data_IF_692534372608
#
_entry.id   IF_692534372608
#
_cell.length_a   1.000
_cell.length_b   1.000
_cell.length_c   1.000
_cell.angle_alpha   90.00
_cell.angle_beta   90.00
_cell.angle_gamma   90.00
#
_symmetry.space_group_name_H-M   'P 1'
#
loop_
_entity.id
_entity.type
_entity.pdbx_description
1 polymer ?
#
# COMPACT_ATOMS: atom_id res chain seq x y z
N UNK A 1 0.76 5.19 -19.95
CA UNK A 1 0.16 4.33 -19.22
C UNK A 1 -1.00 4.11 -20.01
N UNK A 2 -1.64 2.52 -19.92
CA UNK A 2 -3.00 1.95 -20.25
C UNK A 2 -3.88 2.58 -18.87
N UNK A 3 -5.00 2.88 -19.64
CA UNK A 3 -6.31 3.22 -18.64
C UNK A 3 -6.48 2.49 -17.37
N UNK A 4 -6.42 1.35 -17.61
CA UNK A 4 -6.51 0.23 -16.59
C UNK A 4 -5.75 0.33 -15.37
N UNK A 5 -4.70 0.81 -15.80
CA UNK A 5 -3.35 0.81 -14.70
C UNK A 5 -3.30 2.12 -14.13
N UNK A 6 -3.55 2.73 -14.84
CA UNK A 6 -3.71 4.40 -13.80
C UNK A 6 -4.77 4.01 -13.11
N UNK A 7 -6.09 4.02 -13.57
CA UNK A 7 -7.33 3.90 -12.33
C UNK A 7 -6.79 3.12 -11.54
N UNK A 8 -5.94 1.33 -11.50
CA UNK A 8 -5.88 0.59 -10.36
C UNK A 8 -4.72 1.89 -9.32
N UNK A 9 -3.74 2.44 -10.05
CA UNK A 9 -2.90 2.79 -9.01
C UNK A 9 -3.73 4.01 -8.04
N UNK A 10 -4.67 4.94 -8.67
CA UNK A 10 -5.14 6.01 -8.27
C UNK A 10 -6.12 5.16 -6.91
N UNK A 11 -6.79 4.11 -7.44
CA UNK A 11 -7.38 3.55 -6.53
C UNK A 11 -6.85 2.99 -5.37
N UNK A 12 -5.70 2.44 -6.00
CA UNK A 12 -4.60 2.06 -4.88
C UNK A 12 -4.24 3.50 -3.95
N UNK A 13 -3.88 4.29 -4.06
CA UNK A 13 -3.67 5.96 -3.46
C UNK A 13 -4.65 6.27 -2.27
N UNK A 14 -6.08 5.71 -3.02
CA UNK A 14 -6.91 6.19 -1.78
C UNK A 14 -7.13 4.89 -1.11
N UNK A 15 -7.17 4.18 -1.33
CA UNK A 15 -7.00 3.12 -0.55
C UNK A 15 -5.70 2.87 0.69
N UNK A 16 -4.89 3.30 0.41
CA UNK A 16 -3.82 3.39 1.28
C UNK A 16 -4.24 4.77 2.31
N UNK A 17 -4.64 5.73 1.68
CA UNK A 17 -5.27 6.79 2.69
C UNK A 17 -6.44 6.96 3.76
N UNK A 18 -7.64 5.75 3.00
CA UNK A 18 -8.24 5.57 3.51
C UNK A 18 -7.88 4.10 5.02
N UNK A 19 -7.26 3.39 4.41
CA UNK A 19 -6.52 2.56 5.34
C UNK A 19 -5.80 3.28 6.53
N UNK A 20 -4.97 4.60 6.35
CA UNK A 20 -4.62 5.22 6.99
C UNK A 20 -5.55 5.95 8.50
N UNK A 21 -6.86 6.11 7.38
CA UNK A 21 -7.59 6.88 8.48
C UNK A 21 -8.20 6.06 9.69
N UNK A 22 -8.69 4.80 8.92
CA UNK A 22 -9.21 3.47 9.51
C UNK A 22 -8.37 2.72 10.80
N UNK A 23 -7.26 2.75 10.81
CA UNK A 23 -6.73 1.85 11.18
C UNK A 23 -5.99 2.75 12.12
N UNK A 24 -6.13 3.89 11.91
CA UNK A 24 -5.06 5.62 13.13
C UNK A 24 -6.01 5.49 14.15
N UNK A 25 -5.58 5.03 15.55
CA UNK A 25 -4.54 4.91 15.58
C UNK A 25 -4.36 3.63 16.11
N UNK A 26 -2.65 2.77 16.10
CA UNK A 26 -2.34 1.56 16.10
C UNK A 26 -1.76 1.00 17.42
N UNK A 27 -1.53 1.81 18.46
CA UNK A 27 -1.47 1.79 20.27
C UNK A 27 -0.74 3.06 20.28
N UNK A 28 0.85 3.00 20.43
CA UNK A 28 1.55 3.22 21.33
C UNK A 28 2.28 4.85 20.04
N UNK A 29 2.67 5.64 20.75
CA UNK A 29 3.20 6.73 20.03
C UNK A 29 4.36 6.36 19.25
N UNK A 30 5.41 5.33 19.74
CA UNK A 30 5.94 4.78 18.38
C UNK A 30 5.46 3.72 17.28
N UNK A 31 4.69 3.23 17.34
CA UNK A 31 3.77 2.48 16.27
C UNK A 31 3.23 3.64 15.07
N UNK A 32 2.80 4.21 15.99
CA UNK A 32 2.06 5.71 15.27
C UNK A 32 2.63 6.32 14.31
N UNK A 33 3.94 6.84 14.49
CA UNK A 33 4.95 7.38 13.91
C UNK A 33 5.13 6.87 12.68
N UNK A 34 5.81 4.91 13.33
CA UNK A 34 5.93 4.09 12.36
C UNK A 34 4.75 3.99 10.89
N UNK A 35 3.80 4.19 11.41
CA UNK A 35 2.84 3.61 10.23
C UNK A 35 2.30 4.78 9.85
N UNK A 36 2.86 6.08 10.19
CA UNK A 36 2.16 7.26 9.37
C UNK A 36 4.05 7.37 8.04
N UNK A 37 5.01 6.74 8.39
CA UNK A 37 5.82 7.00 7.40
C UNK A 37 5.48 5.79 6.73
N UNK A 38 5.51 4.55 7.36
CA UNK A 38 4.93 3.44 5.82
C UNK A 38 3.66 3.73 5.08
N UNK A 39 3.04 4.36 5.55
CA UNK A 39 2.07 5.30 4.60
C UNK A 39 2.20 6.45 3.98
N UNK A 40 2.77 7.12 4.05
CA UNK A 40 3.33 8.43 3.39
C UNK A 40 4.78 7.57 2.41
N UNK A 41 5.55 6.52 2.85
CA UNK A 41 5.77 5.72 1.81
C UNK A 41 5.31 5.48 1.11
N UNK A 42 4.55 4.03 1.22
CA UNK A 42 3.70 3.91 -0.18
C UNK A 42 3.18 5.19 -1.02
N UNK A 43 2.10 5.85 -0.43
CA UNK A 43 1.67 7.25 -1.25
C UNK A 43 3.23 7.75 -2.45
N UNK A 44 4.86 7.95 -1.31
CA UNK A 44 5.76 8.20 -2.58
C UNK A 44 5.55 7.26 -3.58
N UNK A 45 6.08 6.00 -3.09
CA UNK A 45 5.95 4.84 -4.41
C UNK A 45 5.02 4.92 -5.10
N UNK A 46 3.69 5.04 -4.94
CA UNK A 46 2.93 5.12 -6.15
C UNK A 46 2.68 6.68 -6.97
N UNK A 47 3.23 7.55 -6.27
CA UNK A 47 3.38 8.80 -6.34
C UNK A 47 3.95 8.57 -8.00
N UNK A 48 5.64 7.97 -7.56
CA UNK A 48 6.40 8.62 -8.26
C UNK A 48 6.10 7.01 -9.51
N UNK A 49 5.19 6.16 -9.13
CA UNK A 49 4.80 5.40 -10.47
C UNK A 49 4.57 6.42 -11.56
N UNK A 50 3.37 6.78 -10.75
CA UNK A 50 2.19 7.74 -11.46
C UNK A 50 2.63 8.69 -12.59
N UNK A 51 3.42 9.37 -11.94
CA UNK A 51 3.96 10.72 -12.36
C UNK A 51 5.65 10.15 -13.32
N UNK A 52 6.27 9.89 -12.64
CA UNK A 52 7.80 9.60 -13.33
C UNK A 52 7.76 8.40 -13.99
N UNK A 53 6.63 7.20 -14.08
CA UNK A 53 6.81 6.03 -14.75
C UNK A 53 8.12 5.27 -14.21
N UNK A 54 8.52 5.16 -13.07
CA UNK A 54 9.78 4.56 -13.05
C UNK A 54 8.96 3.46 -12.24
N UNK A 55 10.05 1.94 -12.21
CA UNK A 55 9.86 0.66 -11.55
C UNK A 55 10.41 0.74 -10.63
N UNK A 56 11.08 1.82 -10.12
CA UNK A 56 11.83 2.12 -8.86
C UNK A 56 10.48 2.39 -7.61
N UNK A 57 9.29 2.92 -8.04
CA UNK A 57 8.25 3.20 -8.08
C UNK A 57 7.62 2.19 -7.01
N UNK A 58 7.54 1.22 -8.09
CA UNK A 58 6.67 -0.29 -7.69
C UNK A 58 7.51 -0.56 -6.64
N UNK A 59 8.71 -1.14 -6.55
CA UNK A 59 9.56 -1.65 -5.56
C UNK A 59 9.36 -1.37 -4.45
N UNK A 60 9.65 0.20 -3.89
CA UNK A 60 9.65 1.37 -3.72
C UNK A 60 7.68 0.96 -2.43
N UNK A 61 6.89 1.47 -3.09
CA UNK A 61 5.52 0.68 -2.82
C UNK A 61 5.47 -0.64 -2.27
N UNK A 62 5.55 -1.56 -3.35
CA UNK A 62 5.81 -3.03 -2.21
C UNK A 62 6.35 -3.48 -1.14
N UNK A 63 7.57 -3.00 -0.73
CA UNK A 63 8.12 -2.86 0.27
C UNK A 63 7.40 -2.00 1.30
N UNK A 64 6.94 -1.10 1.05
CA UNK A 64 6.00 -0.57 2.30
C UNK A 64 4.77 -1.46 2.36
N UNK A 65 4.07 -1.84 1.16
CA UNK A 65 2.96 -2.61 1.61
C UNK A 65 3.06 -3.78 2.75
N UNK A 66 4.53 -4.46 2.20
CA UNK A 66 4.74 -5.88 3.23
C UNK A 66 5.11 -5.52 4.94
N UNK A 67 5.73 -3.73 4.73
CA UNK A 67 5.96 -3.11 6.00
C UNK A 67 4.45 -2.94 6.77
N UNK A 68 3.24 -2.77 5.80
CA UNK A 68 2.27 -2.11 6.23
C UNK A 68 0.88 -3.54 6.84
N UNK A 69 1.91 -4.92 6.13
CA UNK A 69 1.21 -6.02 6.68
C UNK A 69 1.74 -5.91 7.69
N UNK A 70 3.22 -6.24 7.97
CA UNK A 70 3.52 -6.53 9.14
C UNK A 70 3.35 -5.90 10.56
N UNK A 71 3.02 -4.84 10.14
CA UNK A 71 2.17 -3.64 11.07
C UNK A 71 0.93 -3.82 11.47
N UNK A 72 -0.20 -4.17 10.68
CA UNK A 72 -1.33 -4.68 10.71
C UNK A 72 -1.25 -6.04 11.65
N UNK A 73 -0.57 -7.04 11.55
CA UNK A 73 -0.30 -8.53 11.82
C UNK A 73 0.41 -7.52 13.31
N UNK A 74 1.18 -6.87 13.97
CA UNK A 74 1.97 -6.79 15.19
C UNK A 74 0.29 -5.77 15.63
N UNK A 75 -0.34 -5.07 15.14
CA UNK A 75 -1.76 -4.34 15.43
C UNK A 75 -2.65 -5.44 16.05
N UNK A 76 -2.73 -6.59 15.81
CA UNK A 76 -3.78 -7.84 16.03
C UNK A 76 -3.33 -8.54 16.87
N UNK A 77 -1.71 -8.87 17.18
CA UNK A 77 -1.46 -9.28 18.15
C UNK A 77 -1.34 -8.65 19.92
N UNK A 78 -1.27 -7.34 19.03
CA UNK A 78 -0.95 -5.67 20.68
C UNK A 78 -2.80 -5.90 21.36
N UNK A 79 -3.61 -5.93 20.40
CA UNK A 79 -4.95 -5.79 20.57
C UNK A 79 -5.68 -6.72 21.02
N UNK A 80 -5.45 -7.98 20.87
CA UNK A 80 -5.99 -9.08 21.08
C UNK A 80 -7.31 -10.00 20.56
N UNK A 81 -7.78 -8.73 19.41
CA UNK A 81 -8.92 -9.06 18.88
C UNK A 81 -8.69 -8.96 17.03
N UNK A 82 -9.84 -9.98 16.32
CA UNK A 82 -9.63 -9.90 15.11
C UNK A 82 -10.76 -8.79 15.15
N UNK A 83 -10.85 -7.87 14.08
CA UNK A 83 -11.42 -7.39 13.65
C UNK A 83 -11.14 -7.73 11.94
N UNK A 84 -12.51 -7.74 11.57
CA UNK A 84 -12.77 -7.97 10.07
C UNK A 84 -11.81 -6.94 9.43
N UNK A 85 -11.95 -5.71 9.56
CA UNK A 85 -10.91 -4.53 9.08
C UNK A 85 -9.78 -5.00 9.16
N UNK A 86 -8.97 -5.66 9.89
CA UNK A 86 -7.44 -6.17 10.11
C UNK A 86 -6.83 -7.10 8.42
N UNK A 87 -8.22 -8.34 8.27
CA UNK A 87 -7.83 -9.20 7.62
C UNK A 87 -8.06 -8.12 6.06
N UNK A 88 -9.01 -7.08 6.03
CA UNK A 88 -9.35 -6.33 4.80
C UNK A 88 -7.94 -6.19 4.03
N UNK A 89 -7.38 -5.26 5.20
CA UNK A 89 -6.51 -4.61 5.04
C UNK A 89 -5.14 -5.30 4.72
N UNK A 90 -5.01 -6.27 5.06
CA UNK A 90 -3.86 -7.71 4.77
C UNK A 90 -4.38 -7.61 3.37
N UNK A 91 -5.11 -8.14 3.10
CA UNK A 91 -5.61 -8.49 1.43
C UNK A 91 -5.49 -7.80 0.64
N UNK A 92 -6.13 -6.31 1.04
CA UNK A 92 -5.95 -5.13 0.01
C UNK A 92 -4.30 -4.70 -0.08
N UNK A 93 -3.74 -4.90 0.74
CA UNK A 93 -1.88 -4.33 0.77
C UNK A 93 -1.43 -5.51 0.00
N UNK A 94 -1.84 -6.97 -0.30
CA UNK A 94 -1.17 -8.09 -0.86
C UNK A 94 -1.96 -8.03 -2.91
N UNK A 95 -2.91 -7.77 -2.88
CA UNK A 95 -3.77 -7.88 -3.66
C UNK A 95 -3.06 -7.09 -4.50
N UNK A 96 -3.65 -5.39 -4.20
CA UNK A 96 -2.76 -4.15 -4.79
C UNK A 96 -1.80 -4.13 -5.71
N UNK A 97 -0.58 -4.54 -5.15
CA UNK A 97 0.32 -4.64 -5.74
C UNK A 97 0.99 -6.24 -6.57
N UNK A 98 0.15 -6.83 -6.20
CA UNK A 98 0.03 -8.31 -6.88
C UNK A 98 -0.71 -7.69 -8.55
N UNK A 99 -1.84 -7.59 -8.64
CA UNK A 99 -2.80 -6.77 -9.55
C UNK A 99 -1.88 -6.09 -10.74
N UNK A 100 -1.31 -4.55 -9.49
CA UNK A 100 -0.81 -4.05 -10.21
C UNK A 100 0.54 -4.67 -11.25
N UNK A 101 1.58 -5.29 -10.45
CA UNK A 101 2.31 -6.05 -10.89
C UNK A 101 1.74 -6.91 -12.54
N UNK A 102 0.90 -7.39 -12.41
CA UNK A 102 0.72 -7.72 -13.69
C UNK A 102 -0.26 -7.35 -14.64
N UNK A 103 -0.79 -6.30 -14.84
CA UNK A 103 -1.16 -4.75 -15.17
C UNK A 103 0.12 -4.03 -16.21
N UNK A 104 1.09 -3.88 -15.07
CA UNK A 104 2.80 -3.46 -15.41
C UNK A 104 3.54 -4.01 -16.49
N UNK A 105 2.90 -5.79 -16.14
CA UNK A 105 3.84 -7.17 -17.11
C UNK A 105 2.94 -6.92 -18.19
N UNK A 106 1.55 -6.43 -18.53
CA UNK A 106 1.32 -6.43 -20.03
C UNK A 106 1.71 -5.04 -19.87
N UNK A 107 1.75 -4.02 -20.24
CA UNK A 107 2.19 -2.97 -20.14
C UNK A 107 3.98 -2.43 -20.34
N UNK A 108 4.83 -3.45 -20.31
CA UNK A 108 6.28 -3.40 -20.36
C UNK A 108 7.04 -2.39 -21.12
N UNK A 109 5.82 -2.34 -22.12
CA UNK A 109 6.75 -0.65 -22.83
C UNK A 109 6.83 0.66 -22.65
N UNK A 110 5.88 0.69 -21.51
CA UNK A 110 5.46 2.15 -20.81
C UNK A 110 6.79 2.29 -19.72
N UNK A 111 7.12 1.82 -19.09
CA UNK A 111 7.94 1.85 -17.87
C UNK A 111 9.56 1.43 -18.14
N UNK A 112 10.21 2.07 -19.81
CA UNK A 112 11.43 1.68 -19.98
C UNK A 112 12.05 2.86 -19.41
#
# INVERSE_FOLDING_TARGET
MTLPLKLWLWLSVITAVLGAVLLFPIGTVPLNILFLVVKAGMITGLMLLIFKRRRIGFSLWSIFCAGAVLMTILKWNLSGQVSFLIIISIIVDIVMPAVAYSLMKKSTSEFR
#
